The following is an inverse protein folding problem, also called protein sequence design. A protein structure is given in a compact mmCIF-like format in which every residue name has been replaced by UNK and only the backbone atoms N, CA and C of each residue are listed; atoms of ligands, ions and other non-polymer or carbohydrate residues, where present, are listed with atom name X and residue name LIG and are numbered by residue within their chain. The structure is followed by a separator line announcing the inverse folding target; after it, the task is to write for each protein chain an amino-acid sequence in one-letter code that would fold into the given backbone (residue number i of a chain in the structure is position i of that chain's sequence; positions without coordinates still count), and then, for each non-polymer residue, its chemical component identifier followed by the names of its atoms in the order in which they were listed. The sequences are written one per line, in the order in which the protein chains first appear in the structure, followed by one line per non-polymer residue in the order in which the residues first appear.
data_IF_744493952029
#
_entry.id   IF_744493952029
#
_cell.length_a   1.000
_cell.length_b   1.000
_cell.length_c   1.000
_cell.angle_alpha   90.00
_cell.angle_beta   90.00
_cell.angle_gamma   90.00
#
_symmetry.space_group_name_H-M   'P 1'
#
loop_
_entity.id
_entity.type
_entity.pdbx_description
1 polymer ?
#
# COMPACT_ATOMS: atom_id res chain seq x y z
N UNK A 1 -5.32 -8.79 9.42
CA UNK A 1 -6.79 -8.83 9.78
C UNK A 1 -7.69 -8.54 8.83
N UNK A 2 -7.21 -7.50 8.20
CA UNK A 2 -8.55 -7.41 7.07
C UNK A 2 -9.01 -8.48 6.27
N UNK A 3 -7.75 -9.66 5.89
CA UNK A 3 -7.90 -10.48 5.35
C UNK A 3 -8.87 -11.71 5.35
N UNK A 4 -9.27 -11.55 6.92
CA UNK A 4 -10.08 -12.39 7.57
C UNK A 4 -11.51 -12.07 6.97
N UNK A 5 -12.05 -10.67 6.97
CA UNK A 5 -13.37 -10.01 6.48
C UNK A 5 -13.38 -9.77 4.97
N UNK A 6 -12.48 -10.52 3.90
CA UNK A 6 -12.00 -10.91 2.05
C UNK A 6 -13.44 -11.43 1.76
N UNK A 7 -13.73 -12.81 2.59
CA UNK A 7 -15.30 -13.19 2.47
C UNK A 7 -16.52 -12.27 2.33
N UNK A 8 -16.51 -11.69 3.05
CA UNK A 8 -17.96 -10.90 3.52
C UNK A 8 -18.08 -9.55 2.30
N UNK A 9 -16.41 -9.42 2.09
CA UNK A 9 -16.80 -7.94 0.93
C UNK A 9 -16.76 -8.88 -0.66
N UNK A 10 -17.03 -10.29 -0.59
CA UNK A 10 -16.86 -10.62 -2.08
C UNK A 10 -18.41 -9.91 -2.83
N UNK A 11 -19.76 -10.02 -1.99
CA UNK A 11 -20.84 -9.59 -2.58
C UNK A 11 -20.69 -8.08 -2.97
N UNK A 12 -19.61 -7.01 -2.68
CA UNK A 12 -19.77 -5.47 -2.96
C UNK A 12 -19.09 -5.63 -3.90
N UNK A 13 -17.51 -6.18 -3.87
CA UNK A 13 -16.60 -6.17 -5.22
C UNK A 13 -17.62 -7.09 -5.96
N UNK A 14 -18.27 -7.57 -6.10
CA UNK A 14 -19.32 -8.21 -7.20
C UNK A 14 -19.92 -7.35 -7.88
N UNK A 15 -20.75 -6.71 -6.93
CA UNK A 15 -21.72 -5.15 -8.00
C UNK A 15 -20.73 -4.83 -8.08
N UNK A 16 -19.64 -3.92 -7.24
CA UNK A 16 -18.84 -2.90 -8.43
C UNK A 16 -18.50 -3.53 -9.73
N UNK A 17 -17.78 -4.99 -9.98
CA UNK A 17 -17.84 -5.76 -10.96
C UNK A 17 -18.79 -5.23 -12.32
N UNK A 18 -19.77 -6.15 -11.69
CA UNK A 18 -20.86 -5.28 -12.40
C UNK A 18 -21.45 -3.91 -13.38
N UNK A 19 -21.22 -3.49 -11.97
CA UNK A 19 -21.60 -2.07 -12.47
C UNK A 19 -20.23 -0.87 -13.66
N UNK A 20 -18.82 -1.25 -12.76
CA UNK A 20 -18.53 -0.63 -13.67
C UNK A 20 -17.49 -1.61 -15.03
N UNK A 21 -17.90 -2.65 -14.29
CA UNK A 21 -17.99 -3.39 -16.18
C UNK A 21 -19.24 -3.04 -17.23
N UNK A 22 -19.80 -2.32 -17.16
CA UNK A 22 -20.63 -2.14 -17.99
C UNK A 22 -19.78 -0.76 -19.33
N UNK A 23 -18.73 -0.12 -18.30
CA UNK A 23 -18.07 0.75 -19.32
C UNK A 23 -17.06 -0.42 -20.33
N UNK A 24 -16.70 0.53 -21.62
CA UNK A 24 -16.13 0.45 -22.59
C UNK A 24 -14.63 -0.12 -22.13
N UNK A 25 -14.50 0.12 -21.08
CA UNK A 25 -12.99 -0.18 -20.26
C UNK A 25 -12.55 -1.60 -19.95
N UNK A 26 -11.31 -1.70 -20.57
CA UNK A 26 -10.23 -3.11 -19.89
C UNK A 26 -9.85 -2.92 -18.89
N UNK A 27 -10.08 -4.10 -17.65
CA UNK A 27 -9.33 -3.58 -16.50
C UNK A 27 -7.92 -2.98 -16.38
N UNK A 28 -7.09 -3.35 -17.35
CA UNK A 28 -5.90 -2.62 -17.54
C UNK A 28 -6.23 -0.97 -17.62
N UNK A 29 -7.04 -0.58 -18.18
CA UNK A 29 -7.12 1.16 -18.28
C UNK A 29 -7.77 1.52 -16.53
N UNK A 30 -8.51 0.53 -16.39
CA UNK A 30 -8.63 1.03 -14.61
C UNK A 30 -7.43 1.35 -14.04
N UNK A 31 -6.30 0.23 -14.32
CA UNK A 31 -5.31 0.17 -13.53
C UNK A 31 -3.87 1.76 -13.48
N UNK A 32 -4.22 1.92 -14.71
CA UNK A 32 -3.35 2.99 -15.37
C UNK A 32 -4.09 4.24 -14.80
N UNK A 33 -5.09 4.63 -15.09
CA UNK A 33 -6.16 5.62 -13.87
C UNK A 33 -6.10 5.68 -12.50
N UNK A 34 -5.54 4.72 -12.11
CA UNK A 34 -5.05 4.46 -10.67
C UNK A 34 -3.78 5.56 -10.40
N UNK A 35 -2.42 4.83 -11.22
CA UNK A 35 -1.89 5.74 -11.47
C UNK A 35 -1.76 6.91 -11.65
N UNK A 36 -2.66 7.76 -12.75
CA UNK A 36 -2.83 9.12 -12.77
C UNK A 36 -3.13 9.73 -11.65
N UNK A 37 -4.44 9.07 -10.92
CA UNK A 37 -4.52 9.66 -9.73
C UNK A 37 -4.03 9.50 -8.66
N UNK A 38 -2.93 8.83 -8.52
CA UNK A 38 -1.82 8.82 -7.36
C UNK A 38 -0.64 9.78 -7.78
N UNK A 39 -0.47 10.40 -8.88
CA UNK A 39 0.44 11.09 -9.87
C UNK A 39 -0.20 12.18 -9.31
N UNK A 40 -1.66 12.72 -9.52
CA UNK A 40 -2.38 13.89 -9.16
C UNK A 40 -2.67 14.50 -7.63
N UNK A 41 -2.94 13.05 -6.92
CA UNK A 41 -2.24 13.17 -5.22
C UNK A 41 -0.89 13.40 -5.11
N UNK A 42 0.11 13.27 -5.44
CA UNK A 42 1.68 13.58 -5.38
C UNK A 42 1.30 15.30 -6.02
N UNK A 43 1.01 15.11 -6.69
CA UNK A 43 0.89 16.90 -7.56
C UNK A 43 0.39 18.04 -6.55
N UNK A 44 -0.79 17.29 -5.65
CA UNK A 44 -1.55 17.86 -4.67
C UNK A 44 -0.87 18.55 -3.51
N UNK A 45 0.03 17.17 -2.69
CA UNK A 45 1.11 16.65 -1.99
C UNK A 45 1.96 17.67 -1.82
N UNK A 46 2.74 17.86 -2.81
CA UNK A 46 3.79 18.64 -3.17
C UNK A 46 3.43 20.40 -3.30
N UNK A 47 2.06 20.57 -3.73
CA UNK A 47 1.68 21.89 -3.24
C UNK A 47 0.77 22.38 -1.56
N UNK A 48 1.40 21.15 -1.17
CA UNK A 48 0.69 21.06 0.61
C UNK A 48 -0.52 21.39 0.25
N UNK A 49 -1.16 21.22 -0.59
CA UNK A 49 -2.82 21.11 -0.63
C UNK A 49 -3.30 19.31 -0.24
N UNK A 50 -3.31 19.30 0.93
CA UNK A 50 -3.45 17.66 1.33
C UNK A 50 -5.19 17.04 1.28
N UNK A 51 -6.07 18.32 1.31
CA UNK A 51 -7.44 17.93 0.97
C UNK A 51 -7.94 17.09 -0.34
N UNK A 52 -7.40 17.43 -1.21
CA UNK A 52 -7.51 17.02 -2.68
C UNK A 52 -6.77 16.05 -3.18
N UNK A 53 -5.71 16.21 -2.34
CA UNK A 53 -4.43 14.99 -2.53
C UNK A 53 -5.18 13.75 -1.90
N UNK A 54 -5.64 14.04 -0.45
CA UNK A 54 -6.30 12.71 -0.13
C UNK A 54 -7.44 12.04 -0.70
N UNK A 55 -7.96 13.29 -1.37
CA UNK A 55 -9.37 12.19 -1.89
C UNK A 55 -9.22 12.05 -3.57
N UNK A 56 -8.10 12.40 -4.22
CA UNK A 56 -7.31 11.54 -4.92
C UNK A 56 -6.78 10.46 -4.90
N UNK A 57 -6.24 9.97 -3.29
CA UNK A 57 -5.23 8.94 -3.01
C UNK A 57 -6.50 7.93 -3.29
N UNK A 58 -7.65 8.11 -2.40
CA UNK A 58 -9.00 7.58 -2.31
C UNK A 58 -9.44 6.98 -3.37
N UNK A 59 -9.41 8.04 -4.46
CA UNK A 59 -9.88 7.26 -5.71
C UNK A 59 -8.79 6.58 -6.59
N UNK A 60 -7.40 6.70 -6.63
CA UNK A 60 -6.53 5.61 -7.07
C UNK A 60 -7.29 4.83 -6.47
N UNK A 61 -7.31 4.34 -4.78
CA UNK A 61 -7.14 3.07 -4.27
C UNK A 61 -8.60 2.78 -4.52
N UNK A 62 -9.48 3.47 -5.07
CA UNK A 62 -11.08 2.81 -5.25
C UNK A 62 -10.68 2.28 -6.95
N UNK A 63 -10.24 3.04 -7.31
CA UNK A 63 -9.58 2.43 -9.22
C UNK A 63 -9.47 1.05 -9.04
N UNK A 64 -7.81 0.82 -8.21
CA UNK A 64 -7.23 -0.60 -7.96
C UNK A 64 -8.59 -1.46 -7.91
N UNK A 65 -9.77 -1.50 -6.84
CA UNK A 65 -10.34 -2.49 -6.34
C UNK A 65 -11.25 -2.60 -7.57
N UNK A 66 -11.27 -1.38 -8.55
CA UNK A 66 -12.60 -1.83 -9.76
C UNK A 66 -12.12 -2.50 -10.32
N UNK A 67 -10.43 -2.27 -11.14
CA UNK A 67 -10.23 -3.35 -11.72
C UNK A 67 -9.94 -4.75 -11.67
N UNK A 68 -9.66 -4.90 -10.86
CA UNK A 68 -9.58 -6.62 -10.49
C UNK A 68 -11.19 -7.03 -10.10
N UNK A 69 -12.37 -6.22 -9.81
CA UNK A 69 -13.41 -6.26 -9.70
C UNK A 69 -14.38 -6.41 -10.79
N UNK A 70 -14.07 -5.95 -11.95
CA UNK A 70 -14.23 -5.83 -13.70
C UNK A 70 -13.57 -6.87 -13.91
N UNK A 71 -12.04 -7.20 -13.90
CA UNK A 71 -11.68 -8.71 -14.74
C UNK A 71 -12.64 -9.50 -14.16
N UNK A 72 -12.54 -10.13 -12.87
CA UNK A 72 -13.37 -11.28 -12.55
C UNK A 72 -14.73 -11.21 -13.37
N UNK A 73 -15.37 -9.95 -13.14
CA UNK A 73 -17.17 -10.48 -13.56
C UNK A 73 -16.88 -10.72 -15.09
N UNK A 74 -16.25 -9.92 -15.97
CA UNK A 74 -15.63 -10.12 -17.20
C UNK A 74 -15.01 -11.48 -17.67
N UNK A 75 -14.58 -12.68 -16.54
CA UNK A 75 -13.46 -13.74 -16.95
C UNK A 75 -12.45 -13.14 -17.83
N UNK A 76 -11.60 -11.89 -17.51
CA UNK A 76 -10.73 -11.11 -18.11
C UNK A 76 -9.88 -11.44 -17.48
N UNK A 77 -9.27 -12.34 -16.51
CA UNK A 77 -8.38 -12.64 -15.22
C UNK A 77 -6.92 -12.74 -15.75
N UNK A 78 -5.76 -12.41 -16.36
CA UNK A 78 -4.64 -13.29 -17.11
C UNK A 78 -3.72 -12.56 -16.20
N UNK A 79 -2.68 -13.43 -16.30
CA UNK A 79 -0.88 -13.78 -15.49
C UNK A 79 -1.00 -12.07 -16.27
N UNK A 80 -0.72 -11.66 -17.13
CA UNK A 80 0.01 -9.90 -17.18
C UNK A 80 -0.82 -9.23 -16.14
N UNK A 81 -2.20 -9.36 -16.22
CA UNK A 81 -3.06 -8.42 -15.52
C UNK A 81 -2.90 -8.78 -13.98
N UNK A 82 -2.44 -9.57 -13.40
CA UNK A 82 -1.85 -10.13 -11.90
C UNK A 82 -0.85 -9.20 -11.77
N UNK A 83 0.41 -9.41 -12.67
CA UNK A 83 1.23 -8.90 -12.89
C UNK A 83 1.29 -7.31 -12.96
N UNK A 84 0.59 -7.02 -13.57
CA UNK A 84 0.84 -5.24 -13.48
C UNK A 84 0.00 -5.06 -12.29
N UNK A 85 -1.20 -5.52 -11.56
CA UNK A 85 -1.92 -4.96 -10.43
C UNK A 85 -0.48 -5.11 -9.46
N UNK A 86 0.18 -6.06 -9.39
CA UNK A 86 0.74 -5.97 -8.19
C UNK A 86 2.05 -5.09 -8.40
N UNK A 87 2.37 -4.28 -9.69
CA UNK A 87 3.63 -3.55 -9.88
C UNK A 87 3.21 -2.03 -9.73
N UNK A 88 1.96 -1.92 -10.24
CA UNK A 88 1.08 -0.86 -10.14
C UNK A 88 0.65 -0.22 -8.56
N UNK A 89 0.70 -1.44 -7.88
CA UNK A 89 -0.07 -1.29 -6.24
C UNK A 89 1.75 -0.86 -5.68
N UNK A 90 2.90 -1.25 -6.08
CA UNK A 90 4.21 -0.61 -5.91
C UNK A 90 4.36 0.90 -5.68
N UNK A 91 4.00 0.75 -7.34
CA UNK A 91 4.24 2.14 -7.77
C UNK A 91 3.20 3.55 -7.21
N UNK A 92 2.21 2.99 -6.86
CA UNK A 92 1.00 4.14 -6.14
C UNK A 92 1.51 4.46 -5.03
N UNK A 93 1.74 3.26 -3.90
CA UNK A 93 2.48 3.49 -2.73
C UNK A 93 3.59 3.96 -2.63
N UNK A 94 4.89 4.16 -3.33
CA UNK A 94 6.11 4.50 -3.73
C UNK A 94 5.75 6.26 -3.95
N UNK A 95 4.26 6.57 -4.72
CA UNK A 95 4.50 8.22 -5.31
C UNK A 95 4.03 9.07 -4.69
N UNK A 96 3.41 8.09 -2.91
CA UNK A 96 2.02 8.71 -2.64
C UNK A 96 3.77 8.97 -1.09
N UNK A 97 4.29 8.16 -0.83
CA UNK A 97 5.44 8.33 -0.02
C UNK A 97 6.30 9.16 -0.05
N UNK A 98 7.14 9.09 -1.78
CA UNK A 98 7.63 10.61 -2.49
C UNK A 98 7.10 11.40 -2.19
N UNK A 99 5.22 11.63 -2.50
CA UNK A 99 4.64 13.29 -2.61
C UNK A 99 5.56 13.82 -1.02
N UNK A 100 4.92 13.08 -0.28
CA UNK A 100 5.44 13.74 1.77
C UNK A 100 6.65 13.81 1.80
N UNK A 101 7.39 13.32 1.17
CA UNK A 101 8.92 13.49 1.12
C UNK A 101 9.07 15.11 0.96
N UNK A 102 7.94 15.76 0.00
CA UNK A 102 8.89 17.00 -0.37
C UNK A 102 7.82 18.03 0.74
N UNK A 103 6.69 17.18 1.26
CA UNK A 103 5.99 18.35 2.23
C UNK A 103 6.93 18.81 3.47
N UNK A 104 7.04 20.02 3.72
CA UNK A 104 7.90 20.22 5.07
C UNK A 104 6.59 19.79 6.79
N UNK A 105 7.74 18.88 7.09
CA UNK A 105 7.30 18.23 8.54
C UNK A 105 8.56 18.69 9.57
N UNK A 106 8.06 18.66 10.63
CA UNK A 106 9.09 19.05 11.52
C UNK A 106 9.50 18.25 12.04
N UNK A 107 11.03 17.88 12.63
CA UNK A 107 12.08 17.00 13.04
C UNK A 107 10.92 16.15 13.88
N UNK A 108 11.00 14.72 14.20
CA UNK A 108 10.92 13.94 14.91
C UNK A 108 11.64 13.48 16.23
N UNK A 109 10.84 14.22 17.13
CA UNK A 109 11.49 14.37 18.73
C UNK A 109 11.29 13.73 19.75
N UNK A 110 11.73 12.77 20.34
CA UNK A 110 11.23 12.21 21.20
C UNK A 110 11.80 12.21 22.00
N UNK A 111 10.91 12.58 23.53
CA UNK A 111 11.60 13.06 24.79
C UNK A 111 12.58 14.48 24.70
N UNK A 112 12.65 15.15 24.13
CA UNK A 112 13.56 16.21 24.24
C UNK A 112 14.68 16.01 23.06
N UNK A 113 14.73 14.36 22.64
CA UNK A 113 16.11 14.29 21.65
C UNK A 113 15.57 14.43 20.02
N UNK A 114 16.22 15.12 19.03
CA UNK A 114 15.37 15.15 17.76
C UNK A 114 16.54 13.65 17.69
N UNK A 115 15.80 13.19 16.89
CA UNK A 115 16.60 11.35 16.93
C UNK A 115 16.86 11.46 15.11
N UNK A 116 15.28 11.75 14.43
CA UNK A 116 15.63 11.38 13.17
C UNK A 116 15.11 12.88 12.35
N UNK A 117 15.63 13.14 11.03
CA UNK A 117 14.31 13.94 10.24
C UNK A 117 13.13 12.72 9.85
N UNK A 118 12.03 14.23 9.53
CA UNK A 118 10.89 13.48 8.53
C UNK A 118 11.19 12.52 7.51
N UNK A 119 12.32 13.21 6.64
CA UNK A 119 12.43 12.53 5.61
C UNK A 119 13.10 11.01 5.65
N UNK A 120 14.47 11.10 6.63
CA UNK A 120 14.66 9.59 7.36
C UNK A 120 13.31 8.49 7.56
N UNK A 121 12.68 8.83 8.57
CA UNK A 121 11.26 7.95 8.80
C UNK A 121 10.46 7.33 7.29
N UNK A 122 10.56 8.75 6.86
CA UNK A 122 10.11 8.41 5.30
C UNK A 122 10.76 7.47 4.56
N UNK A 123 11.84 7.49 4.36
CA UNK A 123 12.71 6.44 3.76
C UNK A 123 12.44 4.61 4.62
N UNK A 124 12.73 5.11 6.02
CA UNK A 124 12.21 3.81 7.11
C UNK A 124 11.23 3.02 6.54
N UNK A 125 10.44 4.08 6.48
CA UNK A 125 8.71 3.60 5.63
C UNK A 125 8.91 2.93 4.49
N UNK A 126 9.16 3.97 3.73
CA UNK A 126 9.17 3.01 2.12
C UNK A 126 10.15 1.83 1.67
N UNK A 127 11.71 1.54 2.29
CA UNK A 127 11.99 0.37 2.56
C UNK A 127 11.26 -0.98 3.35
N UNK A 128 10.54 -0.64 4.84
CA UNK A 128 9.93 -1.64 5.33
C UNK A 128 8.61 -1.93 4.46
N UNK A 129 8.19 -0.78 3.60
CA UNK A 129 6.89 -1.08 2.97
C UNK A 129 7.32 -2.27 2.03
N UNK A 130 8.63 -1.97 1.18
CA UNK A 130 9.02 -2.73 -0.21
C UNK A 130 9.39 -4.12 0.36
N UNK A 131 10.20 -4.23 1.61
CA UNK A 131 10.50 -5.26 2.18
C UNK A 131 9.17 -6.36 2.57
N UNK A 132 7.92 -5.73 2.93
CA UNK A 132 7.15 -6.68 3.54
C UNK A 132 6.74 -7.41 2.28
N UNK A 133 7.21 -6.90 1.08
CA UNK A 133 6.48 -7.74 -0.13
C UNK A 133 7.35 -8.52 -0.70
N UNK A 134 8.46 -8.06 -0.83
CA UNK A 134 10.18 -8.65 -1.35
C UNK A 134 10.14 -9.95 -0.74
N UNK A 135 9.82 -10.05 0.94
CA UNK A 135 9.88 -11.18 1.48
C UNK A 135 9.22 -11.92 1.03
N UNK A 136 8.09 -11.99 0.36
CA UNK A 136 7.19 -12.81 -0.02
C UNK A 136 7.66 -13.20 -1.19
N UNK A 137 7.58 -12.27 -2.09
CA UNK A 137 8.24 -12.56 -3.61
C UNK A 137 9.86 -13.83 -3.42
N UNK A 138 10.44 -12.92 -3.07
CA UNK A 138 11.83 -14.03 -2.58
C UNK A 138 11.52 -15.37 -2.16
N UNK A 139 10.57 -15.54 -1.03
CA UNK A 139 10.48 -17.06 -0.26
C UNK A 139 9.61 -18.05 -1.61
N UNK A 140 8.56 -16.87 -2.67
CA UNK A 140 7.64 -18.06 -3.41
C UNK A 140 8.71 -18.55 -4.34
N UNK A 141 9.49 -17.45 -5.29
CA UNK A 141 10.63 -17.66 -5.68
C UNK A 141 11.64 -19.08 -5.76
N UNK A 142 11.82 -19.66 -4.05
CA UNK A 142 12.14 -20.84 -3.77
C UNK A 142 11.56 -21.64 -3.20
N UNK A 143 10.21 -21.74 -3.98
CA UNK A 143 9.48 -22.78 -3.70
C UNK A 143 7.88 -22.31 -2.36
N UNK A 144 8.47 -21.31 -1.59
CA UNK A 144 7.03 -21.35 -0.31
C UNK A 144 6.03 -20.86 -0.72
N UNK A 145 4.97 -21.33 -0.75
CA UNK A 145 3.65 -20.92 -0.84
C UNK A 145 3.15 -19.78 0.23
N UNK A 146 2.67 -18.49 -0.99
CA UNK A 146 2.76 -17.57 -0.58
C UNK A 146 2.03 -17.52 0.56
N UNK A 147 0.94 -18.14 0.58
CA UNK A 147 -0.38 -18.12 1.68
C UNK A 147 0.30 -18.19 2.94
N UNK A 148 1.41 -19.37 3.32
CA UNK A 148 2.19 -19.25 4.62
C UNK A 148 2.77 -18.13 4.79
N UNK A 149 2.97 -17.14 4.10
CA UNK A 149 3.78 -16.03 4.62
C UNK A 149 2.70 -15.10 4.60
N UNK A 150 1.37 -14.92 4.47
CA UNK A 150 0.45 -13.62 4.66
C UNK A 150 0.05 -13.48 5.68
N UNK A 151 0.11 -12.10 6.38
CA UNK A 151 0.04 -11.84 7.62
C UNK A 151 0.76 -11.07 8.26
N UNK A 152 0.89 -10.54 9.35
CA UNK A 152 1.53 -9.51 10.09
C UNK A 152 0.78 -8.65 10.54
N UNK A 153 1.94 -8.01 11.31
CA UNK A 153 0.47 -6.44 12.05
C UNK A 153 0.04 -5.22 11.13
N UNK A 154 0.98 -5.11 9.66
CA UNK A 154 0.95 -3.99 8.74
C UNK A 154 0.64 -4.64 7.40
N UNK A 155 -0.41 -5.10 7.32
CA UNK A 155 -0.65 -5.60 5.43
C UNK A 155 -0.67 -3.97 4.36
N UNK A 156 -1.17 -4.64 3.39
CA UNK A 156 -0.92 -3.78 1.97
C UNK A 156 -2.01 -2.81 2.51
N UNK A 157 -3.68 -3.12 2.51
CA UNK A 157 -4.63 -2.68 2.64
C UNK A 157 -4.84 -1.80 4.11
N UNK A 158 -4.09 -2.37 5.22
CA UNK A 158 -3.70 -1.19 6.51
C UNK A 158 -2.82 0.13 6.21
N UNK A 159 -1.95 -0.56 5.09
CA UNK A 159 -0.81 0.60 4.82
C UNK A 159 -1.66 1.69 4.03
N UNK A 160 -2.17 1.47 3.32
CA UNK A 160 -3.32 2.65 2.30
C UNK A 160 -4.26 3.37 3.21
N UNK A 161 -4.47 2.66 4.32
CA UNK A 161 -5.46 3.11 5.35
C UNK A 161 -4.93 4.43 5.79
N UNK A 162 -3.70 3.66 6.48
CA UNK A 162 -2.90 4.92 6.90
C UNK A 162 -2.38 6.09 6.45
N UNK A 163 -1.48 5.49 5.10
CA UNK A 163 -1.01 6.46 4.40
C UNK A 163 -2.12 8.29 3.67
N UNK A 164 -3.87 7.07 3.58
CA UNK A 164 -4.43 8.29 3.39
C UNK A 164 -4.82 8.98 4.35
N UNK A 165 -4.84 8.21 5.93
CA UNK A 165 -4.78 9.46 7.22
C UNK A 165 -3.62 9.85 7.94
N UNK A 166 -2.45 9.72 7.26
CA UNK A 166 -1.09 10.71 7.26
C UNK A 166 -1.77 11.91 6.08
N UNK A 167 -2.35 11.80 5.06
CA UNK A 167 -2.48 12.79 3.94
C UNK A 167 -3.56 13.97 4.86
N UNK A 168 -4.32 13.28 5.33
CA UNK A 168 -5.24 14.14 5.78
C UNK A 168 -4.95 14.64 7.13
N UNK A 169 -4.29 14.27 8.17
CA UNK A 169 -3.62 14.77 9.38
C UNK A 169 -2.58 15.75 8.79
N UNK A 170 -1.85 15.56 7.74
CA UNK A 170 -1.13 16.69 7.48
C UNK A 170 -1.78 18.29 7.15
N UNK A 171 -2.72 17.94 6.67
CA UNK A 171 -4.07 19.00 6.67
C UNK A 171 -4.10 20.42 8.00
N UNK A 172 -3.97 19.13 9.19
CA UNK A 172 -4.59 19.74 10.22
C UNK A 172 -3.49 19.42 10.77
N UNK A 173 -2.41 18.90 11.98
CA UNK A 173 -0.98 18.81 12.35
C UNK A 173 -0.52 17.93 11.49
N UNK A 174 0.59 18.98 10.83
CA UNK A 174 2.08 17.93 10.76
C UNK A 174 3.10 17.20 11.53
N UNK A 175 2.68 17.42 12.89
CA UNK A 175 3.47 17.08 14.21
C UNK A 175 2.68 15.49 14.09
N UNK A 176 1.07 15.65 14.23
CA UNK A 176 0.55 14.12 14.38
C UNK A 176 0.82 13.31 13.42
N UNK A 177 0.84 14.28 11.98
CA UNK A 177 1.05 13.12 10.72
C UNK A 177 2.63 12.72 10.71
N UNK A 178 3.26 13.28 11.26
CA UNK A 178 5.00 12.60 11.07
C UNK A 178 4.96 11.19 12.32
N UNK A 179 4.11 11.70 13.68
CA UNK A 179 4.29 10.84 14.43
C UNK A 179 3.73 9.14 14.11
N UNK A 180 2.55 9.55 12.79
CA UNK A 180 2.06 8.10 12.32
C UNK A 180 2.49 8.10 10.78
N UNK A 181 3.01 8.55 10.84
CA UNK A 181 4.65 8.06 9.71
C UNK A 181 5.53 7.48 10.34
N UNK A 182 6.17 7.91 11.64
CA UNK A 182 7.07 7.02 12.51
C UNK A 182 6.38 5.61 13.13
N UNK A 183 5.43 5.43 13.68
CA UNK A 183 4.46 4.75 13.95
C UNK A 183 4.46 3.41 12.70
N UNK A 184 3.98 4.35 11.69
CA UNK A 184 3.88 3.18 10.34
C UNK A 184 5.10 2.50 9.92
N UNK A 185 6.36 3.59 10.16
CA UNK A 185 8.03 3.06 9.89
C UNK A 185 8.50 2.00 10.48
N UNK A 186 8.30 1.65 12.13
CA UNK A 186 8.27 1.23 12.70
C UNK A 186 7.19 -0.48 12.20
N UNK A 187 5.61 -0.62 12.23
CA UNK A 187 4.99 -1.21 12.00
C UNK A 187 5.36 -2.30 10.52
N UNK A 188 5.92 -1.53 9.34
CA UNK A 188 6.08 -1.97 8.60
C UNK A 188 7.16 -2.55 8.59
N UNK A 189 8.61 -1.98 9.09
CA UNK A 189 9.65 -2.88 9.30
C UNK A 189 9.62 -4.35 10.08
N UNK A 190 8.94 -4.35 11.63
CA UNK A 190 8.62 -5.35 12.00
C UNK A 190 7.55 -6.64 11.29
N UNK A 191 6.88 -5.61 10.21
CA UNK A 191 5.94 -6.57 9.58
C UNK A 191 7.46 -7.46 8.89
N UNK A 192 8.12 -6.63 7.72
CA UNK A 192 9.25 -7.55 6.90
C UNK A 192 10.01 -8.64 7.72
N UNK A 193 10.80 -8.11 8.77
CA UNK A 193 11.17 -9.00 9.50
C UNK A 193 10.48 -10.08 10.50
N UNK A 194 9.15 -10.35 10.73
CA UNK A 194 8.27 -11.33 11.07
C UNK A 194 7.88 -12.15 10.09
N UNK A 195 7.75 -11.85 8.30
CA UNK A 195 8.21 -12.77 6.87
C UNK A 195 9.09 -13.18 6.74
N UNK A 196 10.60 -12.40 6.66
CA UNK A 196 11.36 -13.14 7.05
C UNK A 196 12.20 -13.94 7.66
N UNK A 197 11.56 -13.67 9.09
CA UNK A 197 11.67 -15.50 9.94
C UNK A 197 10.56 -16.12 9.84
N UNK A 198 9.24 -16.30 9.50
CA UNK A 198 8.76 -17.76 9.08
C UNK A 198 8.92 -18.01 7.77
N UNK A 199 9.59 -17.26 6.38
CA UNK A 199 10.63 -18.10 5.92
C UNK A 199 11.95 -18.87 5.95
N UNK A 200 12.39 -18.14 6.74
CA UNK A 200 13.48 -19.00 7.55
C UNK A 200 12.75 -20.44 7.93
N UNK A 201 12.34 -20.14 8.62
CA UNK A 201 11.92 -21.17 9.86
C UNK A 201 11.14 -22.22 8.56
N UNK A 202 10.88 -21.91 7.95
CA UNK A 202 9.96 -22.99 6.46
C UNK A 202 10.58 -23.89 5.89
N UNK A 203 12.16 -23.00 5.61
CA UNK A 203 13.33 -23.62 5.28
C UNK A 203 14.18 -24.42 6.10
N UNK A 204 14.15 -24.03 7.49
CA UNK A 204 14.71 -24.90 8.55
C UNK A 204 14.11 -26.02 8.44
N UNK A 205 12.52 -26.20 8.09
CA UNK A 205 12.10 -27.14 8.44
C UNK A 205 11.78 -28.62 7.41
N UNK A 206 11.65 -28.10 6.23
CA UNK A 206 11.89 -28.78 4.92
C UNK A 206 13.73 -29.18 4.72
N UNK A 207 14.51 -29.24 5.71
CA UNK A 207 15.53 -29.42 5.77
C UNK A 207 15.87 -30.45 6.37
N UNK A 208 14.79 -31.06 7.00
CA UNK A 208 15.00 -32.24 8.08
C UNK A 208 14.10 -33.39 8.07
#
# INVERSE_FOLDING_TARGET
MLYKYSEKFGGFKQKIGVFFGRFPLNPNAWTLLSIVAALSSFYFIWQENFIPAALLFAIAAFLDVIDGSVARTKNKVSVLGAYLDTITDRYVEFIIIFGLFFAAYPHFDLLGISLFSSKTMLLILLFGSLMTSYSISAAHEEGVDERKLRGGILERGERMILLFLIILLSDFSRAYALYLIAIMAVLANVTALQRIWIAIRIFTKERR
#
